data_IF_128071334008
#
_entry.id   IF_128071334008
#
_cell.length_a   1.000
_cell.length_b   1.000
_cell.length_c   1.000
_cell.angle_alpha   90.00
_cell.angle_beta   90.00
_cell.angle_gamma   90.00
#
_symmetry.space_group_name_H-M   'P 1'
#
loop_
_entity.id
_entity.type
_entity.pdbx_description
1 polymer ?
#
# COMPACT_ATOMS: atom_id res chain seq x y z
N UNK A 1 -13.11 43.40 -10.26
CA UNK A 1 -13.51 42.89 -11.76
C UNK A 1 -13.69 41.36 -11.85
N UNK A 2 -12.10 41.14 -11.88
CA UNK A 2 -12.16 39.92 -12.32
C UNK A 2 -12.15 38.85 -11.44
N UNK A 3 -12.23 38.36 -9.96
CA UNK A 3 -12.39 37.53 -9.78
C UNK A 3 -13.60 36.95 -10.04
N UNK A 4 -14.64 37.82 -9.67
CA UNK A 4 -16.23 37.31 -9.29
C UNK A 4 -16.57 36.68 -11.28
N UNK A 5 -15.85 36.82 -12.54
CA UNK A 5 -15.60 36.54 -14.15
C UNK A 5 -14.96 35.00 -13.81
N UNK A 6 -14.31 34.69 -12.85
CA UNK A 6 -13.14 33.62 -12.99
C UNK A 6 -14.05 32.91 -12.21
N UNK A 7 -14.91 33.37 -11.17
CA UNK A 7 -15.70 32.48 -10.35
C UNK A 7 -17.45 31.55 -11.23
N UNK A 8 -17.82 32.58 -11.95
CA UNK A 8 -18.79 32.00 -13.03
C UNK A 8 -18.23 31.36 -14.29
N UNK A 9 -17.33 31.53 -14.35
CA UNK A 9 -16.42 30.25 -15.30
C UNK A 9 -16.62 29.46 -14.97
N UNK A 10 -15.55 29.31 -13.68
CA UNK A 10 -15.01 27.92 -12.63
C UNK A 10 -16.76 26.96 -12.44
N UNK A 11 -17.76 27.98 -11.79
CA UNK A 11 -19.11 27.17 -11.35
C UNK A 11 -19.65 27.03 -13.05
N UNK A 12 -19.82 27.22 -14.32
CA UNK A 12 -19.93 26.94 -15.77
C UNK A 12 -19.37 25.52 -15.87
N UNK A 13 -17.85 25.47 -16.07
CA UNK A 13 -17.12 24.30 -15.74
C UNK A 13 -17.37 22.78 -15.08
N UNK A 14 -17.79 23.43 -13.77
CA UNK A 14 -18.44 22.45 -12.59
C UNK A 14 -19.77 21.98 -12.96
N UNK A 15 -20.44 22.40 -13.51
CA UNK A 15 -21.83 22.29 -14.00
C UNK A 15 -21.77 21.33 -15.43
N UNK A 16 -20.69 21.73 -16.08
CA UNK A 16 -20.85 20.82 -17.22
C UNK A 16 -19.74 19.93 -17.09
N UNK A 17 -19.04 19.48 -15.99
CA UNK A 17 -18.32 18.36 -15.29
C UNK A 17 -19.67 17.57 -14.42
N UNK A 18 -20.49 18.09 -14.15
CA UNK A 18 -21.19 17.19 -12.75
C UNK A 18 -21.66 15.61 -13.38
N UNK A 19 -22.02 15.70 -14.76
CA UNK A 19 -22.56 14.27 -15.10
C UNK A 19 -21.52 13.64 -15.20
N UNK A 20 -19.90 13.84 -15.54
CA UNK A 20 -19.02 13.04 -15.13
C UNK A 20 -18.69 12.77 -13.82
N UNK A 21 -18.50 13.78 -13.16
CA UNK A 21 -18.68 13.31 -11.82
C UNK A 21 -19.85 12.31 -11.23
N UNK A 22 -20.68 12.36 -11.72
CA UNK A 22 -21.67 11.36 -11.32
C UNK A 22 -21.45 10.29 -11.61
N UNK A 23 -21.04 10.22 -12.44
CA UNK A 23 -20.08 8.78 -13.42
C UNK A 23 -19.28 7.74 -12.53
N UNK A 24 -18.68 9.15 -12.64
CA UNK A 24 -17.19 8.73 -11.66
C UNK A 24 -17.68 7.80 -10.34
N UNK A 25 -18.87 8.63 -9.61
CA UNK A 25 -19.53 8.47 -8.42
C UNK A 25 -20.12 6.84 -8.03
N UNK A 26 -21.07 6.92 -9.22
CA UNK A 26 -21.42 5.56 -9.68
C UNK A 26 -20.21 4.46 -9.35
N UNK A 27 -19.46 4.72 -10.40
CA UNK A 27 -18.44 3.56 -10.56
C UNK A 27 -17.13 3.36 -9.16
N UNK A 28 -17.46 4.39 -8.64
CA UNK A 28 -16.41 4.45 -6.74
C UNK A 28 -17.60 3.55 -6.34
N UNK A 29 -18.49 3.73 -6.40
CA UNK A 29 -19.62 2.75 -5.13
C UNK A 29 -19.47 1.63 -5.74
N UNK A 30 -19.86 0.92 -6.96
CA UNK A 30 -19.81 0.24 -7.29
C UNK A 30 -18.20 -0.82 -7.19
N UNK A 31 -17.36 0.06 -7.05
CA UNK A 31 -15.57 -0.32 -6.41
C UNK A 31 -15.41 -0.36 -5.28
N UNK A 32 -16.41 0.46 -4.61
CA UNK A 32 -16.23 0.18 -2.72
C UNK A 32 -15.88 -0.73 -2.37
N UNK A 33 -17.03 -1.75 -2.49
CA UNK A 33 -16.86 -3.14 -1.76
C UNK A 33 -15.13 -4.18 -1.86
N UNK A 34 -14.55 -3.81 -3.06
CA UNK A 34 -13.35 -4.09 -3.37
C UNK A 34 -11.96 -3.36 -3.25
N UNK A 35 -12.21 -2.21 -3.28
CA UNK A 35 -11.60 -0.92 -2.71
C UNK A 35 -11.17 -0.93 -0.87
N UNK A 36 -12.64 -1.34 -0.53
CA UNK A 36 -12.38 -2.18 1.13
C UNK A 36 -11.92 -3.32 1.17
N UNK A 37 -11.71 -4.18 0.62
CA UNK A 37 -11.49 -5.55 1.09
C UNK A 37 -9.71 -5.64 0.28
N UNK A 38 -9.34 -4.84 -0.52
CA UNK A 38 -8.15 -3.76 -0.89
C UNK A 38 -7.73 -3.29 0.47
N UNK A 39 -8.68 -2.57 0.98
CA UNK A 39 -7.61 -1.83 2.24
C UNK A 39 -7.82 -2.34 3.07
N UNK A 40 -8.35 -3.72 3.21
CA UNK A 40 -7.82 -4.77 4.80
C UNK A 40 -6.93 -5.57 4.52
N UNK A 41 -6.56 -6.14 3.18
CA UNK A 41 -5.77 -7.24 3.31
C UNK A 41 -4.02 -6.23 2.98
N UNK A 42 -4.35 -5.15 2.19
CA UNK A 42 -3.34 -4.07 2.63
C UNK A 42 -2.40 -3.49 4.03
N UNK A 43 -3.68 -3.18 4.64
CA UNK A 43 -3.70 -3.02 6.30
C UNK A 43 -2.89 -3.99 6.93
N UNK A 44 -3.15 -5.57 6.58
CA UNK A 44 -2.50 -6.58 7.36
C UNK A 44 -1.05 -6.70 6.77
N UNK A 45 -0.66 -6.17 5.71
CA UNK A 45 0.97 -6.47 5.11
C UNK A 45 1.81 -5.19 5.51
N UNK A 46 0.54 -3.72 5.71
CA UNK A 46 1.17 -2.40 5.83
C UNK A 46 1.80 -2.06 7.27
N UNK A 47 1.38 -3.09 8.23
CA UNK A 47 1.89 -3.45 9.65
C UNK A 47 2.99 -3.59 9.90
N UNK A 48 3.63 -4.86 8.31
CA UNK A 48 4.55 -5.70 8.19
C UNK A 48 5.61 -4.49 7.59
N UNK A 49 5.25 -3.67 6.85
CA UNK A 49 5.89 -3.08 6.06
C UNK A 49 6.69 -1.42 7.18
N UNK A 50 5.89 -1.45 8.30
CA UNK A 50 6.75 -0.13 8.86
C UNK A 50 7.96 -0.88 9.39
N UNK A 51 8.46 -2.36 9.66
CA UNK A 51 9.56 -2.74 9.97
C UNK A 51 10.72 -2.84 8.91
N UNK A 52 10.32 -1.80 7.50
CA UNK A 52 11.31 -2.08 6.36
C UNK A 52 11.26 -0.57 5.90
N UNK A 53 12.60 -0.44 5.46
CA UNK A 53 12.58 0.77 4.77
C UNK A 53 12.36 0.91 3.29
N UNK A 54 12.60 2.01 2.80
CA UNK A 54 12.09 2.16 1.46
C UNK A 54 12.56 1.45 0.20
N UNK A 55 11.85 1.32 -0.71
CA UNK A 55 12.52 -0.44 -1.76
C UNK A 55 13.67 0.56 -3.07
N UNK A 56 14.53 0.10 -2.93
CA UNK A 56 16.28 0.09 -3.36
C UNK A 56 15.61 -0.50 -4.91
N UNK A 57 15.70 0.20 -6.27
CA UNK A 57 15.94 -0.44 -7.04
C UNK A 57 17.59 -0.34 -7.88
N UNK A 58 17.57 -1.74 -7.82
CA UNK A 58 19.06 -1.92 -8.55
C UNK A 58 18.94 -2.01 -9.89
N UNK A 59 20.57 -1.87 -10.47
CA UNK A 59 20.19 -2.06 -11.72
C UNK A 59 20.18 -3.10 -12.97
N UNK A 60 19.65 -3.72 -12.13
CA UNK A 60 19.67 -5.03 -12.78
C UNK A 60 17.55 -5.01 -13.11
N UNK A 61 17.77 -4.17 -12.34
CA UNK A 61 15.80 -4.63 -11.77
C UNK A 61 14.93 -4.88 -11.19
N UNK A 62 15.99 -5.14 -10.15
CA UNK A 62 15.93 -6.10 -8.56
C UNK A 62 15.23 -4.80 -7.92
N UNK A 63 14.35 -5.63 -6.88
CA UNK A 63 14.16 -4.38 -5.84
C UNK A 63 14.51 -5.15 -4.47
N UNK A 64 15.36 -4.33 -3.41
CA UNK A 64 15.82 -4.72 -2.21
C UNK A 64 14.88 -3.64 -1.32
N UNK A 65 14.44 -4.50 -0.26
CA UNK A 65 13.40 -3.73 1.03
C UNK A 65 14.23 -4.73 2.08
N UNK A 66 15.15 -3.37 3.01
CA UNK A 66 15.88 -3.70 3.83
C UNK A 66 15.25 -3.70 5.18
N UNK A 67 15.18 -4.60 6.58
CA UNK A 67 14.56 -3.80 7.51
C UNK A 67 15.42 -2.84 8.31
N UNK A 68 14.19 -2.34 8.71
CA UNK A 68 14.57 -1.21 9.80
C UNK A 68 15.88 -2.01 10.99
N UNK A 69 15.10 -2.77 11.27
CA UNK A 69 15.79 -3.54 12.47
C UNK A 69 15.62 -5.12 12.49
N UNK A 70 17.55 -5.56 12.59
CA UNK A 70 17.88 -6.32 12.17
C UNK A 70 16.96 -7.74 13.11
N UNK A 71 16.41 -8.98 12.26
CA UNK A 71 16.56 -9.89 13.35
C UNK A 71 17.61 -10.54 13.89
N UNK A 72 17.51 -10.71 15.36
CA UNK A 72 18.39 -11.55 15.89
C UNK A 72 18.32 -12.88 15.53
N UNK A 73 19.57 -13.49 15.07
CA UNK A 73 19.58 -14.73 14.57
C UNK A 73 18.72 -15.85 15.63
N UNK A 74 18.24 -16.57 15.86
CA UNK A 74 17.64 -17.64 16.28
C UNK A 74 18.39 -18.71 15.65
N UNK A 75 19.44 -18.95 16.62
CA UNK A 75 19.76 -19.89 16.21
C UNK A 75 18.95 -21.40 16.50
N UNK A 76 18.68 -21.98 15.30
CA UNK A 76 18.21 -23.19 15.56
C UNK A 76 18.79 -23.72 16.81
N UNK A 77 17.90 -24.03 17.74
CA UNK A 77 18.01 -25.28 19.05
C UNK A 77 18.53 -26.39 18.36
N UNK A 78 19.56 -26.77 18.60
CA UNK A 78 19.85 -27.92 17.87
C UNK A 78 20.05 -28.64 18.85
N UNK A 79 19.01 -28.87 20.09
CA UNK A 79 19.27 -30.10 20.81
C UNK A 79 19.54 -31.47 20.42
N UNK A 80 21.11 -31.81 21.34
CA UNK A 80 21.04 -33.38 20.34
C UNK A 80 20.27 -34.18 21.07
N UNK A 81 19.82 -35.09 20.21
CA UNK A 81 19.01 -36.70 21.33
C UNK A 81 19.67 -37.04 22.11
N UNK A 82 19.33 -37.86 22.97
CA UNK A 82 19.53 -38.76 23.96
C UNK A 82 20.82 -39.96 23.71
N UNK A 83 20.91 -39.94 22.76
CA UNK A 83 21.61 -40.49 21.87
C UNK A 83 23.17 -39.97 21.14
N UNK A 84 22.74 -38.56 21.10
CA UNK A 84 23.92 -37.77 21.16
C UNK A 84 23.50 -37.52 19.29
N UNK A 85 22.75 -37.97 18.88
CA UNK A 85 22.49 -37.99 17.37
C UNK A 85 21.98 -36.42 17.05
N UNK A 86 22.75 -35.42 15.96
CA UNK A 86 21.69 -34.39 15.50
C UNK A 86 20.84 -34.68 14.18
N UNK A 87 19.46 -34.34 14.28
CA UNK A 87 18.33 -34.30 13.27
C UNK A 87 18.51 -33.09 12.29
N UNK A 88 19.20 -33.45 11.30
CA UNK A 88 19.38 -32.75 10.29
C UNK A 88 18.43 -32.00 9.03
#
# INVERSE_FOLDING_TARGET
>A
MMERGLRLFMEGLMEEMEPALRDLEGLAEDAAPFLREMQRSLGEVVEDFDAYEAPEILPNGDIIIRRKEPLTPTEPEVTPNDDGSIDL
#
